data_IF_755306438326
#
_entry.id   IF_755306438326
#
_cell.length_a   1.000
_cell.length_b   1.000
_cell.length_c   1.000
_cell.angle_alpha   90.00
_cell.angle_beta   90.00
_cell.angle_gamma   90.00
#
_symmetry.space_group_name_H-M   'P 1'
#
loop_
_entity.id
_entity.type
_entity.pdbx_description
1 polymer ?
#
# COMPACT_ATOMS: atom_id res chain seq x y z
N UNK A 1 9.10 0.74 -43.53
CA UNK A 1 10.08 1.13 -43.43
C UNK A 1 11.06 2.48 -43.36
N UNK A 2 12.16 2.31 -42.20
CA UNK A 2 12.57 3.53 -42.48
C UNK A 2 12.73 3.87 -40.96
N UNK A 3 13.94 2.83 -40.25
CA UNK A 3 14.83 2.83 -39.80
C UNK A 3 15.35 4.46 -38.41
N UNK A 4 15.14 3.52 -37.36
CA UNK A 4 16.50 5.07 -36.79
C UNK A 4 17.27 4.02 -35.92
N UNK A 5 18.33 3.78 -36.43
CA UNK A 5 19.12 3.22 -35.71
C UNK A 5 19.87 4.11 -35.05
N UNK A 6 20.34 3.53 -33.37
CA UNK A 6 20.79 3.92 -32.47
C UNK A 6 21.65 2.93 -31.87
N UNK A 7 23.18 2.78 -32.38
CA UNK A 7 24.06 1.88 -32.09
C UNK A 7 25.32 3.24 -30.52
N UNK A 8 25.32 3.02 -29.61
CA UNK A 8 26.27 2.02 -28.57
C UNK A 8 26.14 2.88 -27.53
N UNK A 9 27.36 1.88 -26.86
CA UNK A 9 27.99 0.82 -26.75
C UNK A 9 27.63 0.11 -25.32
N UNK A 10 28.04 -1.32 -25.54
CA UNK A 10 28.47 -1.93 -24.50
C UNK A 10 29.44 -1.84 -23.71
N UNK A 11 29.21 -2.16 -22.55
CA UNK A 11 30.42 -2.40 -20.75
C UNK A 11 30.38 -1.65 -19.86
N UNK A 12 30.79 -1.99 -18.43
CA UNK A 12 30.37 -3.14 -18.15
C UNK A 12 29.90 -3.68 -16.76
N UNK A 13 28.97 -4.52 -16.26
CA UNK A 13 28.48 -5.06 -14.97
C UNK A 13 30.04 -4.59 -14.05
N UNK A 14 29.56 -4.31 -12.44
CA UNK A 14 29.97 -4.49 -11.14
C UNK A 14 30.39 -2.80 -11.13
N UNK A 15 29.74 -1.74 -10.04
CA UNK A 15 29.47 -1.38 -9.35
C UNK A 15 28.44 -0.45 -8.78
N UNK A 16 27.62 -0.68 -7.63
CA UNK A 16 26.47 0.11 -6.79
C UNK A 16 25.40 -0.70 -7.11
N UNK A 17 24.72 -1.74 -6.59
CA UNK A 17 23.22 -1.80 -5.82
C UNK A 17 23.18 -0.55 -4.90
N UNK A 18 22.19 0.38 -4.92
CA UNK A 18 21.61 1.23 -4.04
C UNK A 18 21.43 2.21 -5.16
N UNK A 19 20.60 2.10 -6.02
CA UNK A 19 19.82 3.35 -6.35
C UNK A 19 18.72 2.53 -7.37
N UNK A 20 17.62 2.57 -6.04
CA UNK A 20 16.18 1.57 -6.18
C UNK A 20 15.18 2.74 -6.85
N UNK A 21 16.07 3.08 -8.24
CA UNK A 21 15.24 4.38 -9.16
C UNK A 21 13.77 4.17 -8.96
N UNK A 22 13.17 4.64 -8.43
CA UNK A 22 11.81 5.15 -8.25
C UNK A 22 11.72 5.74 -9.63
N UNK A 23 11.80 5.00 -10.39
CA UNK A 23 11.52 5.64 -12.39
C UNK A 23 9.83 5.77 -11.83
N UNK A 24 9.58 6.96 -11.80
CA UNK A 24 8.24 7.27 -12.10
C UNK A 24 8.29 7.24 -13.55
N UNK A 25 7.48 6.20 -14.11
CA UNK A 25 7.43 6.28 -15.59
C UNK A 25 6.66 7.35 -16.14
N UNK A 26 6.77 8.72 -15.98
CA UNK A 26 6.24 9.14 -17.06
C UNK A 26 6.01 9.18 -18.59
N UNK A 27 4.76 7.76 -18.59
CA UNK A 27 4.48 7.94 -20.05
C UNK A 27 3.82 9.23 -20.53
N UNK A 28 4.45 10.15 -20.73
CA UNK A 28 4.14 11.13 -21.57
C UNK A 28 3.09 10.75 -23.11
N UNK A 29 2.13 10.42 -22.94
CA UNK A 29 1.62 10.21 -23.98
C UNK A 29 0.75 11.79 -24.95
N UNK A 30 2.01 12.53 -25.66
CA UNK A 30 1.46 13.73 -25.89
C UNK A 30 0.35 13.67 -27.15
N UNK A 31 -0.63 13.81 -26.60
CA UNK A 31 -1.83 13.91 -27.73
C UNK A 31 -1.94 15.28 -27.71
N UNK A 32 -2.48 15.97 -29.19
CA UNK A 32 -2.77 16.98 -29.71
C UNK A 32 -4.45 17.08 -29.71
N UNK A 33 -4.76 18.12 -29.17
CA UNK A 33 -5.92 18.60 -29.13
C UNK A 33 -6.57 19.46 -29.84
N UNK A 34 -7.93 19.68 -30.61
CA UNK A 34 -7.95 20.71 -30.90
C UNK A 34 -8.93 22.07 -30.88
N UNK A 35 -9.13 23.26 -30.62
CA UNK A 35 -9.84 23.71 -30.00
C UNK A 35 -9.83 25.04 -30.70
N UNK A 36 -11.37 25.53 -31.04
CA UNK A 36 -11.38 27.10 -31.37
C UNK A 36 -11.88 28.00 -30.51
N UNK A 37 -11.68 29.30 -30.74
CA UNK A 37 -11.79 30.20 -30.00
C UNK A 37 -13.82 30.12 -29.48
N UNK A 38 -13.99 30.23 -27.81
CA UNK A 38 -15.53 30.47 -27.62
C UNK A 38 -15.43 29.36 -27.37
N UNK A 39 -15.15 27.97 -27.85
CA UNK A 39 -15.95 26.80 -27.97
C UNK A 39 -15.56 25.77 -26.91
N UNK A 40 -15.20 25.12 -27.12
CA UNK A 40 -15.31 23.66 -25.41
C UNK A 40 -13.86 22.76 -26.19
N UNK A 41 -13.03 22.24 -25.33
CA UNK A 41 -12.14 21.31 -25.58
C UNK A 41 -12.09 20.01 -24.76
N UNK A 42 -11.75 18.66 -24.91
CA UNK A 42 -11.77 17.42 -23.56
C UNK A 42 -10.65 17.77 -23.27
N UNK A 43 -9.58 17.98 -22.53
CA UNK A 43 -8.34 17.18 -22.40
C UNK A 43 -8.27 16.26 -21.88
N UNK A 44 -7.61 14.93 -22.37
CA UNK A 44 -7.88 13.61 -22.14
C UNK A 44 -6.63 13.05 -20.85
N UNK A 45 -6.76 12.65 -19.65
CA UNK A 45 -6.25 12.12 -18.72
C UNK A 45 -7.19 10.84 -18.04
N UNK A 46 -6.46 9.68 -18.28
CA UNK A 46 -6.82 8.23 -17.83
C UNK A 46 -5.46 7.24 -17.32
N UNK A 47 -5.76 6.91 -16.32
CA UNK A 47 -4.79 5.23 -15.68
C UNK A 47 -5.56 3.82 -16.03
N UNK A 48 -4.63 3.33 -16.56
CA UNK A 48 -4.78 1.69 -16.65
C UNK A 48 -5.65 1.37 -15.10
N UNK A 49 -4.72 1.54 -14.71
CA UNK A 49 -4.06 1.00 -13.20
C UNK A 49 -5.58 1.72 -12.33
N UNK A 50 -6.66 1.12 -12.44
CA UNK A 50 -7.55 1.65 -11.82
C UNK A 50 -7.72 1.61 -10.26
N UNK A 51 -8.23 2.64 -9.76
CA UNK A 51 -8.28 2.97 -7.80
C UNK A 51 -9.39 1.95 -7.75
N UNK A 52 -8.72 1.57 -6.38
CA UNK A 52 -9.61 0.40 -5.44
C UNK A 52 -11.04 1.76 -4.91
N UNK A 53 -10.48 2.43 -4.95
CA UNK A 53 -11.68 3.34 -3.99
C UNK A 53 -11.15 4.95 -4.55
N UNK A 54 -12.18 5.83 -5.14
CA UNK A 54 -11.96 7.10 -5.19
C UNK A 54 -11.37 8.10 -4.15
N UNK A 55 -11.56 8.05 -3.11
CA UNK A 55 -11.26 8.31 -2.17
C UNK A 55 -9.34 8.04 -1.76
N UNK A 56 -8.66 7.45 -2.62
CA UNK A 56 -7.57 7.37 -2.39
C UNK A 56 -6.74 7.90 -3.46
N UNK A 57 -7.56 8.45 -4.59
CA UNK A 57 -6.97 9.44 -5.61
C UNK A 57 -6.75 11.14 -5.24
N UNK A 58 -5.52 11.55 -5.98
CA UNK A 58 -5.26 13.10 -6.27
C UNK A 58 -4.98 12.86 -7.44
N UNK A 59 -5.90 14.33 -7.96
CA UNK A 59 -5.42 14.22 -9.74
C UNK A 59 -5.22 15.80 -9.81
N UNK A 60 -3.99 16.35 -10.25
CA UNK A 60 -3.91 17.96 -10.66
C UNK A 60 -3.40 18.01 -11.74
N UNK A 61 -4.28 19.18 -12.27
CA UNK A 61 -3.95 19.64 -14.15
C UNK A 61 -3.24 21.30 -13.35
N UNK A 62 -2.63 20.98 -14.59
CA UNK A 62 -1.64 22.17 -14.96
C UNK A 62 -1.03 22.55 -15.85
N UNK A 63 -1.18 24.00 -16.34
CA UNK A 63 -0.73 24.41 -17.59
C UNK A 63 0.08 26.21 -17.34
N UNK A 64 1.42 25.96 -18.02
CA UNK A 64 2.19 27.16 -17.56
C UNK A 64 2.60 27.36 -16.25
N UNK A 65 2.95 26.38 -15.15
CA UNK A 65 3.19 26.40 -14.20
C UNK A 65 2.14 27.24 -13.16
N UNK A 66 0.86 26.77 -13.66
CA UNK A 66 -0.55 27.37 -12.74
C UNK A 66 -1.85 26.00 -12.59
N UNK A 67 -2.04 26.25 -11.59
CA UNK A 67 -3.10 25.08 -11.45
C UNK A 67 -4.76 25.11 -12.52
N UNK A 68 -4.78 24.36 -12.70
CA UNK A 68 -5.97 24.71 -13.85
C UNK A 68 -7.23 23.74 -13.14
N UNK A 69 -7.08 22.58 -12.15
CA UNK A 69 -7.86 22.03 -12.18
C UNK A 69 -7.56 20.73 -10.83
N UNK A 70 -8.33 20.91 -10.02
CA UNK A 70 -8.12 19.62 -9.07
C UNK A 70 -9.05 18.54 -8.77
N UNK A 71 -8.75 17.35 -8.21
CA UNK A 71 -9.62 15.93 -7.99
C UNK A 71 -9.04 16.09 -6.85
N UNK A 72 -9.37 15.86 -5.61
CA UNK A 72 -9.09 15.49 -3.79
C UNK A 72 -10.14 14.32 -3.41
N UNK A 73 -9.86 13.35 -3.29
CA UNK A 73 -10.69 12.55 -2.51
C UNK A 73 -12.23 12.07 -3.47
N UNK A 74 -12.03 11.63 -4.47
CA UNK A 74 -12.78 12.13 -5.84
C UNK A 74 -14.01 13.00 -5.66
N UNK A 75 -13.33 14.29 -5.13
CA UNK A 75 -13.89 15.32 -5.46
C UNK A 75 -13.20 16.69 -5.77
N UNK A 76 -13.88 17.20 -6.77
CA UNK A 76 -13.40 18.68 -7.00
C UNK A 76 -12.87 19.69 -5.62
N UNK A 77 -11.55 20.45 -6.40
CA UNK A 77 -11.06 20.48 -5.56
C UNK A 77 -10.69 22.02 -6.14
N UNK A 78 -11.50 23.23 -5.87
CA UNK A 78 -10.83 24.63 -6.42
C UNK A 78 -10.18 25.21 -5.62
N UNK A 79 -9.50 24.56 -4.68
CA UNK A 79 -8.62 25.39 -3.83
C UNK A 79 -7.68 25.82 -4.67
N UNK A 80 -6.64 27.21 -4.51
CA UNK A 80 -5.59 27.48 -5.03
C UNK A 80 -5.85 27.23 -6.54
N UNK A 81 -6.67 26.89 -7.29
CA UNK A 81 -7.25 27.02 -8.51
C UNK A 81 -6.74 28.81 -9.31
N UNK A 82 -6.10 28.75 -10.35
CA UNK A 82 -6.13 29.67 -11.02
C UNK A 82 -7.41 30.64 -11.48
N UNK A 83 -7.63 31.99 -11.14
CA UNK A 83 -8.54 32.42 -11.59
C UNK A 83 -9.57 32.04 -12.95
N UNK A 84 -8.35 32.28 -13.94
CA UNK A 84 -8.89 32.31 -15.02
C UNK A 84 -9.47 30.63 -15.76
N UNK A 85 -9.13 29.80 -14.89
CA UNK A 85 -10.06 28.63 -15.26
C UNK A 85 -11.42 28.31 -14.26
N UNK A 86 -11.84 29.38 -13.74
CA UNK A 86 -12.52 29.41 -12.13
C UNK A 86 -14.13 29.03 -13.19
N UNK A 87 -14.79 28.51 -13.02
CA UNK A 87 -16.05 28.18 -14.27
C UNK A 87 -16.02 27.61 -15.34
N UNK A 88 -14.54 27.94 -15.97
CA UNK A 88 -14.70 27.13 -17.72
C UNK A 88 -14.32 25.72 -17.74
N UNK A 89 -14.02 24.74 -16.41
CA UNK A 89 -13.61 23.67 -16.36
C UNK A 89 -14.45 22.43 -15.22
N UNK A 90 -14.30 21.62 -16.42
CA UNK A 90 -15.46 20.91 -15.92
C UNK A 90 -14.92 19.03 -15.83
N UNK A 91 -15.08 18.19 -15.14
CA UNK A 91 -14.91 16.94 -15.16
C UNK A 91 -16.22 16.11 -14.89
N UNK A 92 -14.97 14.68 -15.02
CA UNK A 92 -16.50 13.78 -15.05
C UNK A 92 -16.87 12.97 -14.17
N UNK A 93 -17.11 13.14 -13.04
CA UNK A 93 -17.20 12.36 -11.75
C UNK A 93 -17.30 11.23 -11.82
N UNK A 94 -18.46 10.57 -12.68
CA UNK A 94 -19.02 9.56 -12.84
C UNK A 94 -18.47 8.27 -13.73
N UNK A 95 -17.24 8.48 -14.30
CA UNK A 95 -15.97 8.04 -14.63
C UNK A 95 -14.71 7.78 -13.67
N UNK A 96 -14.62 8.63 -13.34
CA UNK A 96 -13.72 8.70 -11.52
C UNK A 96 -12.85 6.79 -11.59
N UNK A 97 -13.69 6.14 -11.41
CA UNK A 97 -13.33 4.54 -10.75
C UNK A 97 -13.11 3.54 -12.55
N UNK A 98 -13.41 4.45 -13.38
CA UNK A 98 -13.27 3.93 -14.75
C UNK A 98 -11.79 4.42 -14.93
N UNK A 99 -11.11 4.88 -13.86
CA UNK A 99 -9.92 5.45 -14.25
C UNK A 99 -9.62 6.86 -15.11
N UNK A 100 -11.04 7.46 -15.85
CA UNK A 100 -10.67 8.69 -16.34
C UNK A 100 -10.84 9.55 -15.59
N UNK A 101 -9.70 10.84 -15.90
CA UNK A 101 -9.91 12.04 -15.18
C UNK A 101 -9.47 13.06 -16.19
N UNK A 102 -10.36 13.12 -17.18
CA UNK A 102 -10.55 13.95 -17.81
C UNK A 102 -11.04 15.49 -18.02
N UNK A 103 -10.56 16.67 -18.29
CA UNK A 103 -11.50 17.29 -17.93
C UNK A 103 -11.88 18.36 -19.41
N UNK A 104 -13.14 19.55 -19.39
CA UNK A 104 -13.27 19.97 -19.93
C UNK A 104 -13.31 21.67 -20.02
N UNK A 105 -12.77 21.57 -20.69
CA UNK A 105 -12.28 23.22 -20.69
C UNK A 105 -13.43 24.31 -21.77
N UNK A 106 -14.01 25.25 -21.30
CA UNK A 106 -15.21 25.93 -22.28
C UNK A 106 -14.38 27.43 -22.26
N UNK A 107 -15.12 27.54 -23.13
CA UNK A 107 -15.11 29.25 -23.92
C UNK A 107 -13.64 29.73 -23.60
N UNK A 108 -12.99 28.72 -24.69
CA UNK A 108 -11.16 28.79 -25.26
C UNK A 108 -10.84 29.79 -25.53
N UNK A 109 -9.42 30.87 -25.22
CA UNK A 109 -8.92 31.54 -25.45
C UNK A 109 -7.81 31.41 -26.20
N UNK A 110 -6.97 32.39 -26.58
CA UNK A 110 -5.72 32.30 -27.09
C UNK A 110 -4.59 31.81 -25.95
N UNK A 111 -4.73 32.62 -24.69
CA UNK A 111 -3.87 32.44 -23.81
C UNK A 111 -4.11 30.74 -23.12
N UNK A 112 -4.85 30.33 -23.24
CA UNK A 112 -5.68 28.75 -23.03
C UNK A 112 -4.36 27.98 -23.94
N UNK A 113 -3.60 27.97 -25.08
CA UNK A 113 -2.80 27.56 -26.05
C UNK A 113 -1.56 26.81 -25.29
N UNK A 114 -0.76 25.72 -25.22
CA UNK A 114 0.01 25.18 -24.80
C UNK A 114 -0.01 23.51 -24.28
N UNK A 115 0.83 23.61 -23.31
CA UNK A 115 1.39 22.10 -23.05
C UNK A 115 0.52 21.76 -21.23
N UNK A 116 -0.27 21.08 -21.38
CA UNK A 116 -1.43 20.93 -20.10
C UNK A 116 -0.91 19.33 -19.50
N UNK A 117 -0.45 19.57 -18.29
CA UNK A 117 0.39 18.12 -17.10
C UNK A 117 -0.98 17.59 -16.80
N UNK A 118 -1.24 16.22 -16.64
CA UNK A 118 -1.92 15.79 -15.86
C UNK A 118 -1.04 15.15 -14.54
N UNK A 119 -1.49 15.34 -13.53
CA UNK A 119 -1.01 14.23 -12.75
C UNK A 119 -1.69 13.63 -11.56
N UNK A 120 -1.56 12.00 -11.64
CA UNK A 120 -2.41 11.12 -11.16
C UNK A 120 -1.51 10.75 -9.97
N UNK A 121 -1.99 10.83 -8.85
CA UNK A 121 -1.22 10.12 -7.54
C UNK A 121 -2.46 9.47 -6.74
N UNK A 122 -1.67 8.42 -6.61
CA UNK A 122 -2.35 7.39 -5.68
C UNK A 122 -2.19 7.56 -4.39
N UNK A 123 -2.69 7.56 -3.87
CA UNK A 123 -2.77 7.02 -2.39
C UNK A 123 -2.12 5.69 -2.09
N UNK A 124 -0.80 5.36 -1.22
CA UNK A 124 -0.44 4.03 -1.00
C UNK A 124 -0.94 3.30 -0.25
N UNK A 125 -1.61 2.22 0.37
CA UNK A 125 -2.02 1.41 1.74
C UNK A 125 -1.13 1.12 2.07
N UNK A 126 -1.77 1.39 3.21
CA UNK A 126 -0.89 0.56 4.58
C UNK A 126 -1.56 0.21 4.79
N UNK A 127 -0.57 -1.36 5.10
CA UNK A 127 -1.06 -2.32 6.28
C UNK A 127 -0.52 -2.58 7.33
N UNK A 128 -0.88 -2.83 8.57
CA UNK A 128 -0.69 -2.97 9.54
C UNK A 128 -1.42 -4.28 10.19
N UNK A 129 0.06 -4.66 10.74
CA UNK A 129 -0.82 -6.23 11.30
C UNK A 129 0.35 -6.38 12.61
N UNK A 130 -0.66 -6.64 13.17
CA UNK A 130 -0.44 -7.03 15.04
C UNK A 130 0.10 -8.90 14.88
N UNK A 131 1.04 -9.05 15.63
CA UNK A 131 0.93 -10.37 15.76
C UNK A 131 1.30 -10.52 17.73
N UNK A 132 0.43 -11.57 17.19
CA UNK A 132 0.15 -11.87 19.51
C UNK A 132 0.89 -12.94 19.35
N UNK A 133 2.10 -12.88 20.36
CA UNK A 133 2.78 -14.32 20.73
C UNK A 133 1.76 -15.12 21.87
N UNK A 134 1.38 -16.21 21.78
CA UNK A 134 0.68 -17.06 22.63
C UNK A 134 1.61 -18.16 22.91
N UNK A 135 1.85 -18.44 24.27
CA UNK A 135 2.48 -19.39 25.07
C UNK A 135 2.01 -20.79 24.48
N UNK A 136 2.63 -21.77 23.98
CA UNK A 136 1.98 -23.71 23.51
C UNK A 136 1.82 -23.96 25.08
N UNK A 137 0.24 -24.59 25.59
CA UNK A 137 -0.03 -24.52 26.43
C UNK A 137 1.14 -25.98 26.95
N UNK A 138 1.96 -26.11 27.75
CA UNK A 138 2.44 -26.97 28.35
C UNK A 138 1.14 -28.19 28.59
N UNK A 139 1.35 -29.33 28.01
CA UNK A 139 1.11 -30.46 28.18
C UNK A 139 1.03 -30.63 29.93
N UNK A 140 0.22 -31.12 30.25
CA UNK A 140 0.82 -31.28 32.25
C UNK A 140 1.59 -31.98 32.49
N UNK A 141 2.43 -32.08 32.96
CA UNK A 141 4.07 -32.82 33.14
C UNK A 141 3.10 -33.45 34.16
N UNK A 142 3.27 -35.13 34.14
CA UNK A 142 2.67 -36.25 34.58
C UNK A 142 3.97 -35.47 36.11
N UNK A 143 3.15 -35.34 37.01
CA UNK A 143 3.61 -35.04 38.42
C UNK A 143 4.13 -36.74 38.73
N UNK A 144 5.39 -36.85 39.17
CA UNK A 144 6.12 -37.86 39.37
C UNK A 144 5.24 -38.53 40.77
N UNK A 145 4.70 -39.53 40.34
CA UNK A 145 4.13 -40.50 41.58
C UNK A 145 4.93 -40.29 42.66
N UNK A 146 4.30 -39.38 44.17
CA UNK A 146 4.25 -39.52 44.70
C UNK A 146 4.13 -40.85 45.93
N UNK A 147 5.28 -41.63 46.44
CA UNK A 147 4.52 -43.21 46.47
C UNK A 147 3.47 -42.78 47.54
N UNK A 148 2.07 -43.44 47.69
CA UNK A 148 0.85 -43.76 48.43
C UNK A 148 1.69 -43.67 49.81
N UNK A 149 0.58 -43.25 50.28
CA UNK A 149 1.37 -43.64 51.87
C UNK A 149 1.02 -44.76 52.62
N UNK A 150 0.07 -45.89 51.52
CA UNK A 150 0.12 -47.14 52.45
C UNK A 150 1.34 -47.95 52.21
N UNK A 151 2.25 -47.35 50.76
CA UNK A 151 3.53 -48.43 50.62
C UNK A 151 4.32 -47.65 51.99
N UNK A 152 4.44 -46.68 52.48
CA UNK A 152 5.43 -46.16 53.35
C UNK A 152 4.99 -47.02 54.82
N UNK A 153 3.71 -47.01 55.04
CA UNK A 153 3.10 -47.65 56.12
C UNK A 153 3.15 -49.56 56.53
N UNK A 154 3.05 -49.74 55.49
CA UNK A 154 3.75 -51.36 55.08
C UNK A 154 5.41 -51.65 55.03
N UNK A 155 6.10 -50.25 54.95
CA UNK A 155 7.34 -50.66 55.25
C UNK A 155 8.17 -50.17 56.38
N UNK A 156 7.51 -49.63 57.14
CA UNK A 156 7.61 -49.05 58.82
C UNK A 156 7.11 -50.68 59.68
N UNK A 157 5.59 -51.08 59.04
CA UNK A 157 5.15 -52.33 59.63
C UNK A 157 6.57 -53.53 59.53
N UNK A 158 7.13 -53.42 58.22
CA UNK A 158 8.04 -54.85 57.91
C UNK A 158 9.39 -54.78 58.99
N UNK A 159 9.38 -53.20 58.87
CA UNK A 159 10.77 -52.74 60.07
C UNK A 159 10.57 -53.26 61.31
N UNK A 160 9.02 -53.09 61.65
CA UNK A 160 8.73 -52.76 63.39
C UNK A 160 8.75 -54.24 63.65
N UNK A 161 7.96 -55.10 62.91
CA UNK A 161 8.13 -56.68 63.13
C UNK A 161 9.79 -57.03 62.97
N UNK A 162 10.99 -57.12 62.43
CA UNK A 162 11.79 -57.85 62.13
C UNK A 162 12.58 -57.30 62.99
N UNK A 163 12.30 -55.96 64.36
CA UNK A 163 13.26 -55.43 64.90
C UNK A 163 12.69 -56.41 66.53
N UNK A 164 11.41 -56.07 66.26
CA UNK A 164 10.63 -57.17 67.80
C UNK A 164 11.54 -58.58 67.73
N UNK A 165 11.11 -59.21 66.65
CA UNK A 165 11.62 -60.56 66.61
C UNK A 165 13.48 -60.80 66.85
N UNK A 166 13.80 -59.71 66.27
CA UNK A 166 15.22 -59.71 66.36
C UNK A 166 15.45 -59.59 67.91
N UNK A 167 14.59 -58.39 68.89
CA UNK A 167 15.16 -58.13 70.44
C UNK A 167 14.45 -59.75 71.22
N UNK A 168 13.18 -60.50 70.63
CA UNK A 168 12.71 -61.79 71.46
C UNK A 168 13.83 -62.51 71.18
N UNK A 169 14.83 -63.38 69.89
CA UNK A 169 15.24 -63.87 69.73
C UNK A 169 16.68 -64.11 70.48
N UNK A 170 17.22 -62.49 71.42
CA UNK A 170 18.66 -62.28 72.31
C UNK A 170 18.49 -62.07 73.54
N UNK A 171 17.07 -62.49 74.22
CA UNK A 171 16.64 -62.67 75.71
C UNK A 171 16.45 -64.27 75.96
#
# INVERSE_FOLDING_TARGET
RIICKALLPFLPAELGIFYHNFSLFLVSLQQTVVGFIGGSAVLPCSSKDLPHTIQSIGVYWRHSGQNVYGIIYGKVSVKGQHPEYRNRTESFPEEYLRGNFSIKLNNLQHTDAGEYKCYIIKESFVQIVKLLIKEKPERPTSEGTNPRPEMTVMIISILYTGIIFSLTVTV
#
